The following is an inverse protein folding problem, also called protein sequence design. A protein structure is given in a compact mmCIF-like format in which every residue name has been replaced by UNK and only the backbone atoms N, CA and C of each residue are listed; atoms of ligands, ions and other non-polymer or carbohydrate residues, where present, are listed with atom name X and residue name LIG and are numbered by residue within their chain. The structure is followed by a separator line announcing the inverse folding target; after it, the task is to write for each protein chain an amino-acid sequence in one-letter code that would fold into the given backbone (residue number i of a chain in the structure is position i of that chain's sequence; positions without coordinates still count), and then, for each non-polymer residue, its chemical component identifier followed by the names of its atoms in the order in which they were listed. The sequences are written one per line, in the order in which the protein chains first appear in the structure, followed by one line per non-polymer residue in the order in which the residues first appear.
data_IF_368988028770
#
_entry.id   IF_368988028770
#
_cell.length_a   1.000
_cell.length_b   1.000
_cell.length_c   1.000
_cell.angle_alpha   90.00
_cell.angle_beta   90.00
_cell.angle_gamma   90.00
#
_symmetry.space_group_name_H-M   'P 1'
#
loop_
_entity.id
_entity.type
_entity.pdbx_description
1 polymer ?
#
# COMPACT_ATOMS: atom_id res chain seq x y z
N UNK A 1 35.28 -37.35 19.64
CA UNK A 1 34.28 -35.84 19.71
C UNK A 1 34.92 -34.74 18.44
N UNK A 2 35.81 -35.23 17.83
CA UNK A 2 36.76 -34.43 16.58
C UNK A 2 35.79 -34.59 15.16
N UNK A 3 35.38 -36.24 15.23
CA UNK A 3 34.83 -36.74 13.82
C UNK A 3 33.69 -36.17 13.68
N UNK A 4 32.91 -36.25 14.55
CA UNK A 4 31.56 -35.56 14.14
C UNK A 4 31.50 -33.81 13.90
N UNK A 5 31.92 -33.19 14.30
CA UNK A 5 32.17 -31.66 14.16
C UNK A 5 33.20 -31.40 12.84
N UNK A 6 33.92 -32.57 12.36
CA UNK A 6 34.53 -32.99 10.55
C UNK A 6 33.35 -33.24 9.60
N UNK A 7 32.33 -33.79 10.11
CA UNK A 7 31.14 -33.85 9.13
C UNK A 7 30.61 -33.61 9.09
N UNK A 8 30.18 -32.76 9.94
CA UNK A 8 29.09 -31.14 10.09
C UNK A 8 29.86 -29.85 9.22
N UNK A 9 31.51 -30.07 9.37
CA UNK A 9 31.52 -29.23 8.38
C UNK A 9 32.02 -29.40 7.02
N UNK A 10 31.94 -30.58 6.64
CA UNK A 10 32.28 -30.88 5.00
C UNK A 10 30.72 -31.19 4.78
N UNK A 11 29.54 -31.24 5.42
CA UNK A 11 28.04 -31.37 5.19
C UNK A 11 28.02 -29.45 4.57
N UNK A 12 28.09 -28.67 5.19
CA UNK A 12 28.11 -27.67 5.24
C UNK A 12 29.08 -27.02 3.86
N UNK A 13 29.98 -27.75 3.39
CA UNK A 13 30.88 -27.31 2.32
C UNK A 13 30.81 -28.01 0.60
N UNK A 14 29.74 -28.91 0.85
CA UNK A 14 28.99 -29.64 -0.05
C UNK A 14 27.67 -29.07 -0.69
N UNK A 15 26.89 -28.10 0.26
CA UNK A 15 25.92 -27.46 0.00
C UNK A 15 26.39 -26.73 -0.43
N UNK A 16 27.15 -26.40 -1.82
CA UNK A 16 27.86 -25.67 -2.77
C UNK A 16 27.11 -26.17 -4.12
N UNK A 17 26.04 -26.77 -3.56
CA UNK A 17 24.66 -27.63 -5.38
C UNK A 17 23.36 -26.92 -5.07
N UNK A 18 23.66 -25.22 -4.02
CA UNK A 18 22.55 -24.25 -3.97
C UNK A 18 21.46 -24.42 -3.34
N UNK A 19 20.58 -25.61 -3.62
CA UNK A 19 19.39 -25.78 -3.20
C UNK A 19 18.77 -26.94 -1.69
N UNK A 20 19.62 -27.90 -1.89
CA UNK A 20 19.82 -28.71 -0.73
C UNK A 20 19.46 -28.29 1.03
N UNK A 21 20.29 -27.42 0.96
CA UNK A 21 19.97 -26.90 2.70
C UNK A 21 18.88 -25.95 3.18
N UNK A 22 18.36 -25.63 1.70
CA UNK A 22 17.34 -24.85 2.39
C UNK A 22 15.97 -25.80 2.43
N UNK A 23 15.81 -26.58 1.07
CA UNK A 23 14.84 -27.53 0.41
C UNK A 23 14.31 -28.29 1.60
N UNK A 24 15.91 -28.88 2.59
CA UNK A 24 14.95 -29.66 3.81
C UNK A 24 14.22 -29.38 4.48
N UNK A 25 14.89 -28.30 5.40
CA UNK A 25 13.90 -27.37 6.53
C UNK A 25 13.22 -26.54 5.65
N UNK A 26 13.07 -26.31 4.67
CA UNK A 26 11.81 -25.49 3.99
C UNK A 26 10.40 -26.55 4.29
N UNK A 27 10.91 -27.89 3.01
CA UNK A 27 10.03 -29.28 3.29
C UNK A 27 9.17 -29.51 4.32
N UNK A 28 9.83 -29.43 5.69
CA UNK A 28 9.81 -29.92 7.25
C UNK A 28 8.65 -29.14 7.90
N UNK A 29 9.25 -27.67 7.17
CA UNK A 29 8.30 -26.70 8.33
C UNK A 29 7.08 -26.58 7.46
N UNK A 30 6.92 -27.16 6.02
CA UNK A 30 5.60 -26.70 5.40
C UNK A 30 4.63 -28.51 5.72
N UNK A 31 5.43 -29.25 5.75
CA UNK A 31 4.94 -30.42 5.93
C UNK A 31 4.51 -29.73 7.60
N UNK A 32 4.58 -29.88 8.56
CA UNK A 32 4.30 -29.43 9.87
C UNK A 32 3.65 -28.35 10.06
N UNK A 33 3.08 -27.70 8.97
CA UNK A 33 2.40 -26.03 9.10
C UNK A 33 1.11 -26.81 8.45
N UNK A 34 1.44 -27.52 7.40
CA UNK A 34 0.33 -28.15 6.34
C UNK A 34 -1.06 -29.50 7.70
N UNK A 35 -0.32 -30.15 7.96
CA UNK A 35 -0.51 -30.91 9.36
C UNK A 35 -1.45 -30.37 10.19
N UNK A 36 -0.58 -28.76 10.68
CA UNK A 36 -1.49 -27.99 11.69
C UNK A 36 -3.13 -27.53 11.14
N UNK A 37 -2.77 -27.03 9.68
CA UNK A 37 -4.00 -26.35 9.34
C UNK A 37 -5.06 -27.79 8.94
N UNK A 38 -4.75 -29.13 8.30
CA UNK A 38 -5.63 -30.14 8.05
C UNK A 38 -6.03 -30.43 9.54
N UNK A 39 -5.60 -30.39 10.52
CA UNK A 39 -6.21 -30.48 11.98
C UNK A 39 -7.33 -29.22 12.17
N UNK A 40 -6.74 -28.62 12.20
CA UNK A 40 -7.94 -27.07 12.27
C UNK A 40 -8.32 -26.28 11.04
N UNK A 41 -9.06 -26.78 9.85
CA UNK A 41 -9.52 -26.02 8.66
C UNK A 41 -10.28 -24.89 9.01
N UNK A 42 -11.33 -25.12 10.26
CA UNK A 42 -12.38 -24.10 9.82
C UNK A 42 -11.41 -22.56 10.79
N UNK A 43 -10.78 -22.19 11.32
CA UNK A 43 -10.11 -20.97 11.96
C UNK A 43 -9.15 -20.63 10.58
N UNK A 44 -8.84 -21.44 9.89
CA UNK A 44 -7.62 -20.90 8.60
C UNK A 44 -9.08 -20.42 7.09
N UNK A 45 -9.83 -21.12 7.33
CA UNK A 45 -11.43 -20.31 6.72
C UNK A 45 -11.61 -19.37 6.99
N UNK A 46 -12.27 -19.43 8.24
CA UNK A 46 -12.77 -17.74 8.94
C UNK A 46 -11.85 -16.79 8.71
N UNK A 47 -10.56 -16.92 9.40
CA UNK A 47 -10.00 -15.83 9.44
C UNK A 47 -9.56 -14.67 8.03
N UNK A 48 -9.60 -15.55 6.92
CA UNK A 48 -9.07 -15.01 5.48
C UNK A 48 -10.14 -14.02 5.18
N UNK A 49 -11.75 -15.07 5.47
CA UNK A 49 -13.04 -14.06 5.26
C UNK A 49 -13.44 -13.11 5.95
N UNK A 50 -13.02 -13.44 6.95
CA UNK A 50 -13.24 -11.98 8.11
C UNK A 50 -12.12 -10.69 7.68
N UNK A 51 -10.99 -10.44 7.35
CA UNK A 51 -10.27 -10.00 7.21
C UNK A 51 -10.42 -9.53 5.90
N UNK A 52 -11.10 -10.38 5.27
CA UNK A 52 -11.53 -9.78 3.95
C UNK A 52 -12.71 -9.15 3.49
N UNK A 53 -13.42 -9.59 4.76
CA UNK A 53 -15.04 -8.75 5.07
C UNK A 53 -14.91 -7.12 5.63
N UNK A 54 -13.72 -7.43 6.58
CA UNK A 54 -13.12 -5.87 7.39
C UNK A 54 -12.41 -5.11 5.97
N UNK A 55 -11.89 -5.69 5.45
CA UNK A 55 -11.47 -4.65 4.09
C UNK A 55 -12.07 -4.59 3.08
N UNK A 56 -12.87 -5.28 2.55
CA UNK A 56 -14.75 -4.15 1.59
C UNK A 56 -14.94 -3.59 2.69
N UNK A 57 -15.56 -3.60 3.85
CA UNK A 57 -16.22 -2.56 4.69
C UNK A 57 -15.40 -1.10 4.66
N UNK A 58 -14.16 -1.10 3.97
CA UNK A 58 -13.11 0.03 4.00
C UNK A 58 -13.49 0.79 3.04
N UNK A 59 -13.64 -0.15 1.70
CA UNK A 59 -14.04 0.35 -0.01
C UNK A 59 -15.53 0.95 0.59
N UNK A 60 -16.78 1.05 1.36
CA UNK A 60 -17.60 2.29 1.74
C UNK A 60 -17.72 3.66 1.59
N UNK A 61 -16.21 3.68 2.60
CA UNK A 61 -15.51 4.87 2.82
C UNK A 61 -15.00 5.89 1.83
N UNK A 62 -14.56 5.18 0.59
CA UNK A 62 -14.53 5.76 -0.96
C UNK A 62 -14.86 7.07 -1.34
N UNK A 63 -14.29 8.18 -1.23
CA UNK A 63 -14.48 9.52 -1.29
C UNK A 63 -14.66 9.47 -3.07
N UNK A 64 -15.17 9.88 -4.01
CA UNK A 64 -14.72 9.96 -5.65
C UNK A 64 -13.81 11.58 -5.47
N UNK A 65 -12.94 11.49 -5.90
CA UNK A 65 -12.33 13.01 -6.01
C UNK A 65 -12.53 13.38 -7.74
N UNK A 66 -14.06 14.23 -8.42
CA UNK A 66 -14.32 14.84 -9.28
C UNK A 66 -13.19 15.86 -10.11
N UNK A 67 -12.60 17.00 -8.82
CA UNK A 67 -12.61 17.66 -9.46
C UNK A 67 -10.87 17.69 -10.10
N UNK A 68 -11.13 18.35 -11.42
CA UNK A 68 -10.37 18.47 -13.17
C UNK A 68 -9.00 18.82 -12.43
N UNK A 69 -8.90 19.83 -11.71
CA UNK A 69 -7.73 20.49 -11.47
C UNK A 69 -7.15 19.53 -10.17
N UNK A 70 -7.57 18.94 -9.34
CA UNK A 70 -6.83 17.98 -8.48
C UNK A 70 -6.71 16.47 -9.08
N UNK A 71 -7.03 15.96 -10.00
CA UNK A 71 -6.48 15.34 -10.54
C UNK A 71 -5.47 15.21 -12.29
N UNK A 72 -5.71 16.39 -12.76
CA UNK A 72 -4.94 16.74 -14.02
C UNK A 72 -3.44 17.38 -13.25
N UNK A 73 -2.98 17.83 -12.35
CA UNK A 73 -2.30 19.00 -12.15
C UNK A 73 -1.76 18.89 -10.68
N UNK A 74 -0.14 18.52 -10.74
CA UNK A 74 0.53 18.02 -9.58
C UNK A 74 -0.02 18.77 -8.52
N UNK A 75 0.34 18.25 -6.96
CA UNK A 75 0.13 18.62 -6.04
C UNK A 75 0.34 20.48 -5.00
N UNK A 76 1.99 19.86 -5.79
CA UNK A 76 2.73 21.59 -5.51
C UNK A 76 3.29 21.73 -6.64
N UNK A 77 2.15 22.52 -7.44
CA UNK A 77 2.46 23.60 -8.36
C UNK A 77 2.52 24.91 -8.07
N UNK A 78 3.85 25.67 -8.83
CA UNK A 78 3.23 26.92 -8.43
C UNK A 78 2.19 27.61 -8.69
N UNK A 79 1.55 27.36 -9.90
CA UNK A 79 0.44 28.09 -10.18
C UNK A 79 -0.69 27.73 -8.86
N UNK A 80 -0.89 26.95 -8.31
CA UNK A 80 -1.67 26.31 -7.49
C UNK A 80 -1.17 27.52 -6.13
N UNK A 81 0.29 27.52 -5.73
CA UNK A 81 0.38 28.60 -4.63
C UNK A 81 0.34 30.00 -4.63
N UNK A 82 0.35 30.43 -6.09
CA UNK A 82 -0.14 31.79 -6.81
C UNK A 82 -2.11 32.25 -6.51
N UNK A 83 -2.39 30.64 -6.86
CA UNK A 83 -3.93 30.95 -6.83
C UNK A 83 -3.96 31.04 -5.63
N UNK A 84 -3.45 30.11 -4.44
CA UNK A 84 -3.70 30.62 -3.09
C UNK A 84 -3.52 31.43 -2.24
N UNK A 85 -2.91 32.62 -3.07
CA UNK A 85 -2.31 33.69 -2.39
C UNK A 85 -3.75 34.72 -2.86
N UNK A 86 -3.93 34.56 -3.92
CA UNK A 86 -4.97 35.12 -4.39
C UNK A 86 -6.23 35.27 -3.94
N UNK A 87 -6.43 34.03 -3.37
CA UNK A 87 -7.79 33.72 -2.85
C UNK A 87 -7.40 33.74 -1.25
N UNK A 88 -6.25 34.05 -0.75
CA UNK A 88 -6.00 34.76 0.49
C UNK A 88 -6.33 36.52 0.80
N UNK A 89 -5.18 36.94 -0.51
CA UNK A 89 -5.42 38.14 -0.64
C UNK A 89 -6.80 39.13 -0.52
N UNK A 90 -7.88 38.55 -1.60
CA UNK A 90 -8.80 38.46 -2.43
C UNK A 90 -10.28 37.53 -2.42
N UNK A 91 -10.47 37.81 -1.05
CA UNK A 91 -11.83 36.39 -0.66
C UNK A 91 -12.92 37.09 -1.41
N UNK A 92 -13.20 35.86 -1.55
CA UNK A 92 -14.73 36.35 -2.57
C UNK A 92 -15.81 35.35 -1.45
N UNK A 93 -16.70 36.46 -1.00
CA UNK A 93 -17.72 36.06 0.04
C UNK A 93 -19.50 36.36 -0.98
N UNK A 94 -20.15 35.92 -0.15
CA UNK A 94 -21.42 35.97 -0.94
C UNK A 94 -22.04 37.60 -1.36
N UNK A 95 -21.61 38.61 -0.46
CA UNK A 95 -21.94 39.85 -0.47
C UNK A 95 -21.36 40.87 -1.23
N UNK A 96 -19.90 40.57 -1.76
CA UNK A 96 -18.94 40.83 -2.38
C UNK A 96 -18.22 40.65 -3.16
N UNK A 97 -19.03 39.61 -4.25
CA UNK A 97 -18.73 38.77 -5.61
C UNK A 97 -19.37 40.36 -6.78
N UNK A 98 -18.06 40.06 -7.64
CA UNK A 98 -17.51 41.42 -8.71
C UNK A 98 -17.82 40.08 -9.29
N UNK A 99 -18.90 40.66 -10.37
CA UNK A 99 -19.38 39.67 -11.77
C UNK A 99 -18.04 40.60 -12.84
N UNK A 100 -17.60 39.00 -13.01
CA UNK A 100 -16.58 39.66 -14.58
C UNK A 100 -16.02 38.31 -15.42
N UNK A 101 -16.09 37.60 -16.25
CA UNK A 101 -15.47 36.67 -16.92
C UNK A 101 -13.83 36.55 -16.95
N UNK A 102 -13.25 37.87 -17.08
CA UNK A 102 -11.96 37.87 -16.90
C UNK A 102 -11.77 37.67 -15.47
N UNK A 103 -12.12 38.26 -14.32
CA UNK A 103 -11.50 37.90 -13.11
C UNK A 103 -11.90 36.67 -12.28
N UNK A 104 -12.90 36.20 -12.71
CA UNK A 104 -13.08 34.18 -12.45
C UNK A 104 -12.32 33.48 -12.81
N UNK A 105 -12.21 33.60 -14.79
CA UNK A 105 -11.88 32.58 -15.30
C UNK A 105 -10.10 32.88 -15.20
N UNK A 106 -9.56 33.52 -15.03
CA UNK A 106 -8.26 33.94 -14.54
C UNK A 106 -7.39 33.14 -13.39
N UNK A 107 -8.51 33.38 -13.04
CA UNK A 107 -8.08 32.62 -11.31
C UNK A 107 -8.00 30.94 -11.24
N UNK A 108 -8.88 30.74 -12.02
CA UNK A 108 -9.59 29.15 -12.16
C UNK A 108 -8.18 28.26 -13.32
N UNK A 109 -8.27 29.30 -14.29
CA UNK A 109 -7.54 28.43 -15.49
C UNK A 109 -5.60 28.66 -15.41
N UNK A 110 -5.56 29.39 -14.52
CA UNK A 110 -3.83 29.55 -14.52
C UNK A 110 -3.02 28.41 -13.19
#
# INVERSE_FOLDING_TARGET
MSFMLAVCIYQQIACMRTFDCIERPLSQLFYRYGRYVAQHPLPFITIPILITALCSVSLLHIHPVTDPIYLFTPRNAPSKYERQIIHNLWPLYYDNYIPGRAVTQSREVQ
#
